data_IF_965783657435
#
_entry.id   IF_965783657435
#
_cell.length_a   1.000
_cell.length_b   1.000
_cell.length_c   1.000
_cell.angle_alpha   90.00
_cell.angle_beta   90.00
_cell.angle_gamma   90.00
#
_symmetry.space_group_name_H-M   'P 1'
#
loop_
_entity.id
_entity.type
_entity.pdbx_description
1 polymer ?
#
# COMPACT_ATOMS: atom_id res chain seq x y z
N UNK A 1 -17.04 5.15 19.71
CA UNK A 1 -17.18 4.86 18.38
C UNK A 1 -16.91 5.44 16.98
N UNK A 2 -17.01 6.70 17.41
CA UNK A 2 -17.16 7.77 16.37
C UNK A 2 -14.97 7.83 15.89
N UNK A 3 -14.24 7.87 17.13
CA UNK A 3 -13.18 8.20 16.56
C UNK A 3 -12.16 6.70 15.79
N UNK A 4 -13.19 5.57 15.82
CA UNK A 4 -12.30 4.85 15.06
C UNK A 4 -12.78 4.64 13.30
N UNK A 5 -14.23 5.32 13.20
CA UNK A 5 -15.07 5.48 12.04
C UNK A 5 -14.22 6.65 11.73
N UNK A 6 -14.12 7.51 12.27
CA UNK A 6 -13.28 8.84 11.54
C UNK A 6 -11.38 8.44 11.06
N UNK A 7 -10.88 7.41 11.87
CA UNK A 7 -9.71 7.07 11.50
C UNK A 7 -9.53 5.66 10.62
N UNK A 8 -11.21 5.50 10.26
CA UNK A 8 -11.04 4.52 9.18
C UNK A 8 -11.34 5.20 7.71
N UNK A 9 -12.44 6.27 7.85
CA UNK A 9 -12.40 7.13 6.82
C UNK A 9 -11.24 7.83 6.11
N UNK A 10 -9.80 8.23 6.94
CA UNK A 10 -8.68 8.92 7.09
C UNK A 10 -8.05 7.64 5.98
N UNK A 11 -7.83 6.40 6.65
CA UNK A 11 -7.20 5.34 5.95
C UNK A 11 -8.14 5.25 4.43
N UNK A 12 -9.26 4.97 4.21
CA UNK A 12 -10.09 4.73 2.91
C UNK A 12 -8.99 6.14 2.06
N UNK A 13 -8.93 7.69 2.91
CA UNK A 13 -8.34 8.51 1.57
C UNK A 13 -6.83 8.02 1.10
N UNK A 14 -6.39 7.58 1.82
CA UNK A 14 -4.81 6.83 1.11
C UNK A 14 -4.59 5.75 0.27
N UNK A 15 -5.74 4.81 0.31
CA UNK A 15 -6.27 3.75 -0.29
C UNK A 15 -6.38 4.28 -2.17
N UNK A 16 -6.05 3.03 -2.76
CA UNK A 16 -6.74 3.31 -4.33
C UNK A 16 -8.38 3.40 -4.65
N UNK A 17 -8.54 4.01 -5.38
CA UNK A 17 -9.60 4.16 -5.93
C UNK A 17 -10.60 5.21 -4.68
N UNK A 18 -9.80 6.15 -3.60
CA UNK A 18 -10.65 6.55 -2.52
C UNK A 18 -11.44 8.22 -3.35
N UNK A 19 -11.40 7.98 -4.25
CA UNK A 19 -12.74 9.22 -5.18
C UNK A 19 -13.63 8.20 -5.94
N UNK A 20 -13.74 7.39 -6.22
CA UNK A 20 -14.65 6.52 -6.13
C UNK A 20 -15.63 6.51 -5.42
N UNK A 21 -17.01 6.69 -6.23
CA UNK A 21 -18.41 6.80 -5.02
C UNK A 21 -18.23 5.49 -4.00
N UNK A 22 -17.94 4.46 -4.69
CA UNK A 22 -18.11 3.05 -4.25
C UNK A 22 -16.99 2.85 -3.08
N UNK A 23 -15.89 3.71 -3.00
CA UNK A 23 -15.18 3.36 -2.05
C UNK A 23 -15.52 4.20 -0.77
N UNK A 24 -16.15 5.13 -0.49
CA UNK A 24 -16.61 5.50 0.38
C UNK A 24 -18.12 5.05 1.33
N UNK A 25 -18.34 3.28 0.30
CA UNK A 25 -19.23 2.85 0.83
C UNK A 25 -18.82 1.22 1.22
N UNK A 26 -17.28 0.92 1.29
CA UNK A 26 -16.58 0.27 1.80
C UNK A 26 -16.52 -0.49 3.57
N UNK A 27 -17.38 -1.76 3.85
CA UNK A 27 -17.54 -1.57 5.07
C UNK A 27 -15.92 -1.88 5.90
N UNK A 28 -15.76 -1.97 7.34
CA UNK A 28 -14.75 -2.05 8.11
C UNK A 28 -13.53 -3.05 7.41
N UNK A 29 -14.32 -4.22 7.63
CA UNK A 29 -13.62 -5.16 7.30
C UNK A 29 -12.84 -5.51 5.78
N UNK A 30 -13.68 -4.89 4.73
CA UNK A 30 -13.50 -4.52 3.59
C UNK A 30 -12.12 -3.14 3.53
N UNK A 31 -12.09 -2.45 4.32
CA UNK A 31 -11.05 -1.21 4.14
C UNK A 31 -9.97 -1.84 5.18
N UNK A 32 -9.76 -2.64 6.23
CA UNK A 32 -8.73 -3.53 6.56
C UNK A 32 -7.92 -4.41 5.28
N UNK A 33 -9.07 -5.07 4.68
CA UNK A 33 -8.19 -6.14 3.76
C UNK A 33 -7.50 -5.45 2.83
N UNK A 34 -8.32 -4.34 2.28
CA UNK A 34 -7.64 -3.47 1.29
C UNK A 34 -6.49 -2.82 1.53
N UNK A 35 -6.79 -2.31 2.73
CA UNK A 35 -5.11 -1.26 2.99
C UNK A 35 -4.41 -2.78 3.70
N UNK A 36 -4.23 -3.73 3.70
CA UNK A 36 -3.26 -4.57 4.04
C UNK A 36 -2.65 -4.99 2.53
N UNK A 37 -3.37 -5.46 1.42
CA UNK A 37 -3.39 -5.76 0.13
C UNK A 37 -2.49 -4.60 -0.25
N UNK A 38 -3.04 -3.31 0.05
CA UNK A 38 -2.32 -2.47 -0.72
C UNK A 38 -0.69 -1.52 -0.49
N UNK A 39 -0.82 -2.12 0.94
CA UNK A 39 0.61 -2.12 1.52
C UNK A 39 1.39 -3.24 0.99
N UNK A 40 1.18 -4.31 0.64
CA UNK A 40 1.57 -5.38 0.79
C UNK A 40 2.19 -5.27 -1.14
N UNK A 41 1.40 -4.30 -1.97
CA UNK A 41 1.30 -4.24 -3.53
C UNK A 41 2.25 -2.77 -3.32
N UNK A 42 2.31 -1.74 -2.58
CA UNK A 42 3.19 -0.96 -2.59
C UNK A 42 5.06 -1.20 -2.11
N UNK A 43 4.57 -2.08 -1.46
CA UNK A 43 6.20 -2.58 -0.70
C UNK A 43 6.52 -3.63 -2.10
N UNK A 44 5.96 -4.52 -3.20
CA UNK A 44 6.94 -4.56 -3.76
C UNK A 44 7.03 -3.65 -5.15
N UNK A 45 6.07 -2.79 -5.29
CA UNK A 45 6.42 -1.86 -6.22
C UNK A 45 7.76 -1.10 -5.67
N UNK A 46 7.72 -0.60 -5.02
CA UNK A 46 8.89 -0.38 -3.96
C UNK A 46 10.67 -0.68 -4.65
N UNK A 47 10.50 -2.51 -3.71
CA UNK A 47 11.25 -3.32 -4.71
C UNK A 47 11.87 -2.70 -5.92
N UNK A 48 10.43 -2.90 -7.22
CA UNK A 48 11.04 -3.16 -8.17
C UNK A 48 11.45 -1.52 -8.78
N UNK A 49 10.96 -0.66 -8.58
CA UNK A 49 11.54 0.66 -8.57
C UNK A 49 12.95 0.78 -8.06
N UNK A 50 13.12 0.25 -7.07
CA UNK A 50 14.64 0.90 -6.80
C UNK A 50 15.38 -0.33 -7.22
N UNK A 51 15.61 -2.02 -8.02
CA UNK A 51 15.82 -2.22 -8.70
C UNK A 51 16.38 -1.44 -9.88
N UNK A 52 15.11 -1.20 -10.44
CA UNK A 52 15.49 -0.20 -11.80
C UNK A 52 16.08 0.84 -11.83
N UNK A 53 15.93 1.39 -10.35
CA UNK A 53 16.92 2.98 -10.20
C UNK A 53 18.40 2.20 -10.03
N UNK A 54 18.76 1.49 -9.67
CA UNK A 54 19.61 0.86 -9.51
C UNK A 54 20.51 0.24 -10.43
N UNK A 55 20.25 -0.31 -11.40
CA UNK A 55 20.41 -0.63 -12.68
C UNK A 55 20.55 0.69 -13.96
N UNK A 56 19.92 1.88 -13.27
CA UNK A 56 20.04 3.10 -14.24
C UNK A 56 21.07 3.89 -13.71
N UNK A 57 21.39 3.66 -12.26
CA UNK A 57 22.68 3.85 -12.00
C UNK A 57 23.91 3.30 -12.04
N UNK A 58 23.94 2.21 -12.71
CA UNK A 58 25.29 1.13 -13.16
C UNK A 58 25.44 0.59 -11.27
N UNK A 59 24.64 0.38 -10.31
CA UNK A 59 25.54 -0.37 -8.94
C UNK A 59 24.24 -1.17 -8.58
N UNK A 60 24.87 -2.56 -8.41
CA UNK A 60 24.32 -3.57 -7.42
C UNK A 60 23.12 -3.34 -6.72
N UNK A 61 22.07 -3.44 -6.60
CA UNK A 61 20.80 -3.23 -5.83
C UNK A 61 21.12 -4.16 -4.62
N UNK A 62 21.38 -3.47 -3.46
CA UNK A 62 21.04 -4.05 -2.30
C UNK A 62 20.65 -5.02 -2.09
N UNK A 63 20.93 -6.32 -1.59
CA UNK A 63 20.05 -7.55 -1.39
C UNK A 63 19.01 -7.47 -0.23
N UNK A 64 17.82 -6.89 -0.29
CA UNK A 64 16.87 -6.75 0.02
C UNK A 64 16.18 -8.43 0.43
N UNK A 65 15.87 -9.13 0.99
CA UNK A 65 15.55 -10.42 1.03
C UNK A 65 13.98 -10.63 1.23
N UNK A 66 13.18 -11.82 0.06
CA UNK A 66 11.90 -11.84 0.69
C UNK A 66 11.37 -11.82 1.76
N UNK A 67 12.50 -11.92 3.44
CA UNK A 67 11.45 -12.05 4.75
C UNK A 67 11.47 -10.28 5.00
N UNK A 68 11.20 -9.54 3.86
CA UNK A 68 11.49 -8.12 4.15
C UNK A 68 9.95 -7.66 3.18
N UNK A 69 9.58 -8.13 2.48
CA UNK A 69 7.90 -8.82 1.48
C UNK A 69 7.41 -8.90 2.15
N UNK A 70 7.20 -9.90 3.06
CA UNK A 70 6.48 -10.90 3.71
C UNK A 70 5.38 -10.38 4.96
#
# INVERSE_FOLDING_TARGET
MHDLNEALEELRSCLPYSQDASSRKMSKINTLLLASNWIRQLTIRNHELQKQLAAARGVEPEAWTDADVM
#
